data_IF_723104062787
#
_entry.id   IF_723104062787
#
_cell.length_a   1.000
_cell.length_b   1.000
_cell.length_c   1.000
_cell.angle_alpha   90.00
_cell.angle_beta   90.00
_cell.angle_gamma   90.00
#
_symmetry.space_group_name_H-M   'P 1'
#
loop_
_entity.id
_entity.type
_entity.pdbx_description
1 polymer ?
#
# COMPACT_ATOMS: atom_id res chain seq x y z
N UNK A 1 5.61 -14.62 19.89
CA UNK A 1 5.35 -13.23 18.82
C UNK A 1 4.94 -13.53 17.79
N UNK A 2 4.37 -12.54 16.89
CA UNK A 2 3.85 -12.16 15.78
C UNK A 2 4.13 -11.21 14.96
N UNK A 3 4.93 -12.14 13.81
CA UNK A 3 5.60 -11.16 12.68
C UNK A 3 4.63 -11.30 11.51
N UNK A 4 4.91 -9.80 11.00
CA UNK A 4 3.46 -9.22 9.93
C UNK A 4 4.75 -8.25 8.80
N UNK A 5 4.05 -8.36 7.32
CA UNK A 5 4.64 -7.54 6.69
C UNK A 5 3.62 -6.42 6.37
N UNK A 6 4.19 -5.37 5.52
CA UNK A 6 4.07 -4.27 5.42
C UNK A 6 3.52 -4.42 3.90
N UNK A 7 1.88 -3.90 3.24
CA UNK A 7 1.89 -3.98 2.10
C UNK A 7 2.70 -2.80 1.19
N UNK A 8 3.30 -3.32 -0.08
CA UNK A 8 4.03 -2.18 -0.95
C UNK A 8 2.67 -1.05 -1.25
N UNK A 9 3.10 -0.39 -0.99
CA UNK A 9 1.73 0.47 -1.38
C UNK A 9 1.64 1.42 -2.42
N UNK A 10 3.18 1.59 -3.16
CA UNK A 10 3.30 2.00 -4.53
C UNK A 10 4.30 1.45 -5.77
N UNK A 11 4.46 0.28 -4.85
CA UNK A 11 5.59 -0.78 -5.40
C UNK A 11 4.66 -1.76 -6.26
N UNK A 12 3.56 -1.93 -5.34
CA UNK A 12 2.44 -3.34 -6.44
C UNK A 12 2.40 -3.55 -7.08
N UNK A 13 1.84 -2.43 -8.12
CA UNK A 13 0.92 -1.63 -9.64
C UNK A 13 -0.56 -1.78 -8.98
N UNK A 14 -1.83 -2.11 -9.94
CA UNK A 14 -3.02 -2.34 -10.03
C UNK A 14 -3.29 -3.59 -10.50
N UNK A 15 -2.65 -4.77 -10.47
CA UNK A 15 -3.28 -5.99 -11.21
C UNK A 15 -3.44 -6.81 -9.74
N UNK A 16 -4.68 -7.06 -9.69
CA UNK A 16 -5.35 -8.42 -8.85
C UNK A 16 -4.74 -9.39 -8.38
N UNK A 17 -4.66 -9.74 -9.16
CA UNK A 17 -3.77 -11.17 -9.14
C UNK A 17 -2.26 -11.46 -8.65
N UNK A 18 -1.79 -10.22 -8.51
CA UNK A 18 -0.43 -9.93 -8.18
C UNK A 18 -0.64 -9.43 -6.70
N UNK A 19 -1.58 -8.64 -6.34
CA UNK A 19 -1.82 -8.72 -4.91
C UNK A 19 -2.54 -9.41 -4.04
N UNK A 20 -3.56 -10.69 -4.71
CA UNK A 20 -3.71 -11.79 -4.16
C UNK A 20 -2.37 -12.80 -3.90
N UNK A 21 -1.66 -12.94 -4.89
CA UNK A 21 -0.32 -13.66 -5.03
C UNK A 21 0.53 -13.26 -3.80
N UNK A 22 0.76 -12.21 -3.85
CA UNK A 22 1.48 -11.27 -2.26
C UNK A 22 0.94 -11.66 -1.42
N UNK A 23 -0.15 -11.66 -0.39
CA UNK A 23 -1.07 -12.18 0.04
C UNK A 23 -0.98 -13.36 0.52
N UNK A 24 -1.32 -14.16 0.01
CA UNK A 24 -1.11 -15.89 -0.05
C UNK A 24 0.28 -16.35 0.40
N UNK A 25 1.45 -15.86 -0.94
CA UNK A 25 2.69 -15.92 -0.09
C UNK A 25 3.12 -15.34 1.68
N UNK A 26 2.77 -13.89 1.55
CA UNK A 26 2.59 -13.60 2.76
C UNK A 26 2.09 -15.11 4.16
N UNK A 27 0.98 -15.27 3.86
CA UNK A 27 0.02 -16.13 4.80
C UNK A 27 0.76 -17.45 5.02
N UNK A 28 1.56 -18.28 3.22
CA UNK A 28 2.29 -19.51 3.42
C UNK A 28 3.70 -19.06 4.10
N UNK A 29 3.84 -17.82 4.60
CA UNK A 29 5.16 -17.95 5.07
C UNK A 29 5.20 -17.43 6.54
N UNK A 30 3.88 -17.94 7.45
CA UNK A 30 3.36 -18.27 8.71
C UNK A 30 3.19 -16.50 9.23
N UNK A 31 3.20 -15.87 8.36
CA UNK A 31 2.98 -13.87 8.47
C UNK A 31 1.45 -13.98 9.37
N UNK A 32 1.41 -13.21 10.42
CA UNK A 32 0.27 -13.08 11.54
C UNK A 32 -0.44 -11.96 10.58
N UNK A 33 -0.38 -11.23 9.77
CA UNK A 33 -0.67 -9.55 9.37
C UNK A 33 0.01 -9.51 7.85
N UNK A 34 -1.01 -8.74 7.58
CA UNK A 34 -0.57 -7.93 6.77
C UNK A 34 -0.94 -6.33 6.67
N UNK A 35 0.16 -4.97 6.91
CA UNK A 35 -0.31 -4.12 7.62
C UNK A 35 -0.64 -3.30 5.98
N UNK A 36 -1.39 -2.71 5.98
CA UNK A 36 -1.76 -1.67 4.53
C UNK A 36 -2.14 -0.40 5.49
N UNK A 37 -1.39 0.81 4.44
CA UNK A 37 -1.81 2.10 5.32
C UNK A 37 -2.79 2.73 4.37
N UNK A 38 -3.68 3.64 4.98
CA UNK A 38 -4.74 4.26 4.95
C UNK A 38 -4.08 5.41 3.87
N UNK A 39 -4.69 5.83 2.81
CA UNK A 39 -4.40 7.45 2.08
C UNK A 39 -5.30 7.40 1.15
N UNK A 40 -6.66 7.77 1.04
CA UNK A 40 -7.41 8.43 0.29
C UNK A 40 -7.12 9.57 -0.93
N UNK A 41 -6.33 10.37 -0.08
CA UNK A 41 -6.59 11.32 -0.98
C UNK A 41 -4.89 12.07 -0.62
N UNK A 42 -3.84 12.13 -1.74
CA UNK A 42 -2.58 12.19 -1.77
C UNK A 42 -2.80 13.74 -1.78
N UNK A 43 -1.39 13.99 -1.35
CA UNK A 43 -0.86 15.78 -1.75
C UNK A 43 -0.81 16.07 -2.98
N UNK A 44 -1.42 17.15 -3.30
CA UNK A 44 -0.72 17.96 -4.81
C UNK A 44 0.49 18.83 -4.06
N UNK A 45 1.22 18.05 -4.77
CA UNK A 45 3.06 19.41 -4.70
C UNK A 45 2.92 20.79 -5.13
N UNK A 46 1.69 20.66 -6.42
CA UNK A 46 1.87 22.11 -7.29
C UNK A 46 1.32 23.33 -6.05
N UNK A 47 0.29 22.44 -5.39
CA UNK A 47 -0.60 23.43 -4.09
C UNK A 47 0.28 23.54 -2.66
N UNK A 48 1.31 22.59 -2.54
CA UNK A 48 2.05 22.84 -1.18
C UNK A 48 3.25 22.23 -1.97
N UNK A 49 3.85 23.50 -1.88
CA UNK A 49 5.38 23.06 -2.55
C UNK A 49 6.54 22.67 -1.70
N UNK A 50 5.77 23.09 0.00
CA UNK A 50 7.06 22.51 1.19
C UNK A 50 6.40 21.48 1.68
N UNK A 51 5.84 20.65 0.83
CA UNK A 51 5.38 18.98 1.33
C UNK A 51 6.87 18.48 0.63
N UNK A 52 7.44 17.61 1.81
CA UNK A 52 8.18 16.80 1.66
C UNK A 52 8.40 14.97 1.49
N UNK A 53 6.74 15.05 1.42
CA UNK A 53 6.07 13.23 1.85
C UNK A 53 6.82 12.41 0.83
N UNK A 54 6.71 11.27 1.43
CA UNK A 54 7.24 10.23 0.27
C UNK A 54 6.47 9.91 -1.03
N UNK A 55 4.82 9.95 -0.76
CA UNK A 55 4.42 10.32 -2.12
C UNK A 55 3.03 11.43 -1.76
N UNK A 56 2.33 11.33 -3.25
CA UNK A 56 1.87 12.33 -3.47
C UNK A 56 0.39 11.96 -4.15
N UNK A 57 -0.42 13.14 -4.32
CA UNK A 57 -1.76 12.47 -5.21
C UNK A 57 -1.17 11.45 -6.50
N UNK A 58 -0.72 11.51 -7.33
CA UNK A 58 0.03 10.85 -8.53
C UNK A 58 0.37 9.28 -8.08
N UNK A 59 1.01 8.92 -6.70
CA UNK A 59 1.37 8.37 -6.45
C UNK A 59 0.27 6.84 -6.43
N UNK A 60 0.38 5.43 -7.30
CA UNK A 60 -0.68 4.52 -6.77
C UNK A 60 -0.77 4.07 -5.76
N UNK A 61 -1.97 3.82 -5.00
CA UNK A 61 -2.29 3.62 -3.81
C UNK A 61 -3.23 3.09 -3.28
N UNK A 62 -3.36 1.44 -3.28
CA UNK A 62 -4.67 0.76 -2.53
C UNK A 62 -4.92 0.83 -1.57
N UNK A 63 -6.02 2.27 -1.17
CA UNK A 63 -6.33 2.22 -0.22
C UNK A 63 -7.94 1.63 0.24
N UNK A 64 -8.40 1.57 1.63
CA UNK A 64 -9.46 0.86 1.91
C UNK A 64 -10.72 1.11 1.37
N UNK A 65 -10.93 1.06 0.44
CA UNK A 65 -11.92 1.10 -0.48
C UNK A 65 -11.94 0.19 -1.96
N UNK A 66 -10.67 0.05 -1.92
CA UNK A 66 -10.38 -0.61 -3.37
C UNK A 66 -9.39 -1.60 -3.04
N UNK A 67 -8.91 -1.85 -1.80
CA UNK A 67 -7.86 -2.78 -1.40
C UNK A 67 -8.58 -4.71 -0.97
N UNK A 68 -9.63 -4.47 -1.29
CA UNK A 68 -11.03 -5.74 -0.84
C UNK A 68 -11.33 -6.43 -1.91
#
# INVERSE_FOLDING_TARGET
>A
MQVGVVFPQTEIGSDPIAVRDYAQTAEGLDCSHILAFDHVLGANRAKRPDFRGPYDHNSLFHEPFVLF
#
